data_IF_277815058117
#
_entry.id   IF_277815058117
#
_cell.length_a   1.000
_cell.length_b   1.000
_cell.length_c   1.000
_cell.angle_alpha   90.00
_cell.angle_beta   90.00
_cell.angle_gamma   90.00
#
_symmetry.space_group_name_H-M   'P 1'
#
loop_
_entity.id
_entity.type
_entity.pdbx_description
1 polymer ?
#
# COMPACT_ATOMS: atom_id res chain seq x y z
N UNK A 1 13.84 -16.17 -9.83
CA UNK A 1 12.76 -16.72 -9.08
C UNK A 1 13.37 -16.30 -7.79
N UNK A 2 12.78 -16.02 -6.63
CA UNK A 2 13.02 -15.24 -5.38
C UNK A 2 13.28 -16.34 -4.49
N UNK A 3 14.39 -17.04 -4.21
CA UNK A 3 14.66 -18.14 -3.82
C UNK A 3 14.58 -18.35 -2.34
N UNK A 4 15.01 -17.26 -1.79
CA UNK A 4 14.67 -16.64 -0.45
C UNK A 4 13.31 -15.62 0.07
N UNK A 5 12.67 -15.55 -1.19
CA UNK A 5 11.84 -14.92 -0.71
C UNK A 5 11.48 -13.72 -0.26
N UNK A 6 12.48 -12.85 -0.32
CA UNK A 6 13.01 -11.68 0.12
C UNK A 6 12.23 -10.58 -0.12
N UNK A 7 10.94 -11.18 -1.01
CA UNK A 7 10.36 -9.61 -1.40
C UNK A 7 8.55 -10.18 -0.94
N UNK A 8 8.43 -11.23 0.02
CA UNK A 8 7.37 -12.08 0.70
C UNK A 8 7.44 -11.76 2.27
N UNK A 9 8.76 -11.86 2.81
CA UNK A 9 8.88 -11.74 3.84
C UNK A 9 9.20 -10.24 4.84
N UNK A 10 9.18 -10.48 5.79
CA UNK A 10 8.83 -8.70 6.88
C UNK A 10 10.10 -9.11 7.24
N UNK A 11 10.62 -7.64 6.79
CA UNK A 11 12.32 -7.41 7.03
C UNK A 11 12.67 -7.35 9.05
N UNK A 12 11.38 -6.99 9.48
CA UNK A 12 11.59 -7.07 11.27
C UNK A 12 11.26 -8.70 11.90
N UNK A 13 10.59 -9.23 11.51
CA UNK A 13 10.09 -10.74 12.24
C UNK A 13 10.11 -11.81 11.22
N UNK A 14 10.34 -11.49 9.82
CA UNK A 14 10.53 -12.92 8.73
C UNK A 14 9.23 -13.29 8.51
N UNK A 15 7.88 -13.03 8.62
CA UNK A 15 6.86 -13.48 8.83
C UNK A 15 6.43 -13.08 7.20
N UNK A 16 5.02 -13.45 7.09
CA UNK A 16 4.79 -13.99 5.82
C UNK A 16 4.21 -12.21 5.41
N UNK A 17 4.42 -11.49 4.45
CA UNK A 17 3.51 -10.44 4.09
C UNK A 17 1.96 -10.23 3.46
N UNK A 18 1.26 -9.96 3.20
CA UNK A 18 0.02 -9.64 2.99
C UNK A 18 0.08 -8.21 2.21
N UNK A 19 -1.05 -7.99 1.29
CA UNK A 19 -1.43 -7.01 0.85
C UNK A 19 -2.81 -6.37 1.54
N UNK A 20 -2.74 -4.86 1.81
CA UNK A 20 -3.73 -4.53 2.64
C UNK A 20 -5.41 -4.16 2.11
N UNK A 21 -5.87 -4.05 2.65
CA UNK A 21 -7.07 -3.05 2.03
C UNK A 21 -7.71 -1.77 2.70
N UNK A 22 -7.58 -1.02 1.43
CA UNK A 22 -8.25 0.20 2.07
C UNK A 22 -9.27 0.83 1.44
N UNK A 23 -9.95 1.74 3.12
CA UNK A 23 -11.13 2.43 2.40
C UNK A 23 -10.66 3.05 1.52
N UNK A 24 -11.59 2.99 0.52
CA UNK A 24 -10.95 4.31 -0.62
C UNK A 24 -12.41 4.79 -1.21
N UNK A 25 -12.54 6.21 -1.39
CA UNK A 25 -14.05 6.80 -1.88
C UNK A 25 -14.09 5.82 -3.38
N UNK A 26 -14.70 5.74 -3.41
CA UNK A 26 -15.71 5.56 -4.96
C UNK A 26 -16.85 6.34 -5.46
N UNK A 27 -16.87 6.31 -6.64
CA UNK A 27 -17.99 6.99 -7.42
C UNK A 27 -18.65 5.95 -8.03
N UNK A 28 -20.32 5.97 -7.41
CA UNK A 28 -21.44 5.05 -8.19
C UNK A 28 -21.01 5.34 -9.69
N UNK A 29 -21.59 4.04 -9.92
CA UNK A 29 -21.04 3.97 -11.66
C UNK A 29 -22.47 5.11 -12.36
N UNK A 30 -23.13 5.73 -11.88
CA UNK A 30 -24.46 6.36 -12.63
C UNK A 30 -24.38 8.47 -11.88
N UNK A 31 -22.73 8.10 -11.20
CA UNK A 31 -22.17 9.58 -10.80
C UNK A 31 -21.37 10.00 -11.35
N UNK A 32 -21.21 10.98 -12.13
CA UNK A 32 -20.02 11.41 -12.81
C UNK A 32 -18.84 11.78 -11.64
N UNK A 33 -17.73 11.63 -11.56
CA UNK A 33 -16.75 12.19 -10.84
C UNK A 33 -16.46 13.64 -11.07
N UNK A 34 -16.41 14.50 -9.97
CA UNK A 34 -16.37 15.92 -10.26
C UNK A 34 -15.09 16.33 -10.93
N UNK A 35 -15.52 16.96 -11.77
CA UNK A 35 -13.63 17.37 -12.88
C UNK A 35 -13.47 18.42 -11.74
N UNK A 36 -12.16 18.55 -12.09
CA UNK A 36 -11.43 19.73 -11.90
C UNK A 36 -11.98 21.19 -12.23
N UNK A 37 -12.48 22.25 -11.22
CA UNK A 37 -13.06 23.37 -11.73
C UNK A 37 -11.85 24.36 -11.32
N UNK A 38 -12.19 25.58 -12.20
CA UNK A 38 -11.01 26.78 -11.67
C UNK A 38 -11.88 28.07 -12.42
N UNK A 39 -12.09 29.10 -10.96
CA UNK A 39 -12.64 29.98 -11.03
C UNK A 39 -11.66 31.22 -10.67
N UNK A 40 -11.92 32.38 -11.44
CA UNK A 40 -11.04 33.83 -11.55
C UNK A 40 -9.36 33.19 -11.19
N UNK A 41 -8.82 32.47 -11.34
CA UNK A 41 -7.56 31.88 -11.10
C UNK A 41 -7.36 30.99 -9.94
N UNK A 42 -8.65 30.68 -9.60
CA UNK A 42 -8.33 29.72 -8.11
C UNK A 42 -9.00 28.20 -8.66
N UNK A 43 -8.41 27.22 -8.36
CA UNK A 43 -8.54 25.58 -8.05
C UNK A 43 -9.67 25.54 -7.07
N UNK A 44 -10.95 25.07 -7.53
CA UNK A 44 -12.15 24.67 -6.28
C UNK A 44 -11.85 23.65 -5.81
N UNK A 45 -12.23 23.21 -4.62
CA UNK A 45 -12.36 22.10 -4.18
C UNK A 45 -13.01 20.64 -5.35
N UNK A 46 -12.91 19.49 -5.07
CA UNK A 46 -13.87 18.63 -5.86
C UNK A 46 -14.81 18.42 -4.86
N UNK A 47 -16.10 18.35 -4.98
CA UNK A 47 -17.49 17.96 -4.68
C UNK A 47 -17.63 16.13 -4.43
N UNK A 48 -16.75 15.54 -3.48
CA UNK A 48 -16.96 14.00 -2.68
C UNK A 48 -17.73 13.79 -1.83
N UNK A 49 -19.32 14.04 -1.66
CA UNK A 49 -20.17 14.28 -1.10
C UNK A 49 -20.90 13.08 -1.40
N UNK A 50 -20.91 12.63 -3.13
CA UNK A 50 -22.03 11.26 -3.44
C UNK A 50 -20.82 10.22 -3.55
N UNK A 51 -19.17 10.57 -2.85
CA UNK A 51 -18.39 9.14 -3.32
C UNK A 51 -18.84 8.24 -1.92
N UNK A 52 -18.65 6.73 -2.30
CA UNK A 52 -18.69 5.89 -1.05
C UNK A 52 -17.35 5.63 -0.47
N UNK A 53 -17.38 4.74 0.59
CA UNK A 53 -16.40 3.99 0.76
C UNK A 53 -16.56 2.59 0.50
N UNK A 54 -15.83 2.13 0.50
CA UNK A 54 -15.42 0.87 -0.16
C UNK A 54 -13.92 0.23 -0.18
N UNK A 55 -13.98 -0.97 0.82
CA UNK A 55 -12.88 -1.06 1.12
C UNK A 55 -11.65 -2.33 -0.47
N UNK A 56 -10.89 -1.26 -1.04
CA UNK A 56 -10.26 -1.76 -1.98
C UNK A 56 -8.69 -2.67 -1.89
N UNK A 57 -8.73 -3.81 -2.61
CA UNK A 57 -7.16 -3.64 -2.20
C UNK A 57 -5.98 -3.08 -2.72
N UNK A 58 -5.05 -2.82 -1.99
CA UNK A 58 -3.84 -2.15 -2.39
C UNK A 58 -2.80 -3.23 -2.31
N UNK A 59 -2.05 -3.53 -3.51
CA UNK A 59 -0.87 -4.25 -3.56
C UNK A 59 0.51 -3.30 -3.64
N UNK A 60 -0.21 -1.97 -3.45
CA UNK A 60 1.39 -1.56 -3.46
C UNK A 60 1.69 -1.26 -1.44
N UNK A 61 1.24 -1.46 -0.94
CA UNK A 61 1.17 -1.18 0.30
C UNK A 61 1.45 -2.82 1.05
N UNK A 62 2.23 -3.54 1.53
CA UNK A 62 2.17 -4.63 2.59
C UNK A 62 2.36 -4.91 4.18
N UNK A 63 1.30 -5.58 4.84
CA UNK A 63 1.67 -5.54 6.19
C UNK A 63 1.79 -6.90 6.60
N UNK A 64 2.84 -6.84 7.51
CA UNK A 64 3.24 -8.11 8.32
C UNK A 64 2.03 -8.76 8.95
N UNK A 65 1.52 -10.03 8.07
CA UNK A 65 0.94 -10.98 8.83
C UNK A 65 1.11 -10.90 10.31
N UNK A 66 1.69 -10.67 11.27
CA UNK A 66 2.35 -10.22 12.58
C UNK A 66 1.60 -9.88 12.69
N UNK A 67 0.24 -9.43 13.89
CA UNK A 67 0.07 -8.59 14.75
C UNK A 67 0.36 -7.97 15.45
N UNK A 68 1.70 -8.67 16.09
CA UNK A 68 2.40 -7.79 17.36
C UNK A 68 3.79 -6.88 16.33
N UNK A 69 4.13 -7.41 15.26
CA UNK A 69 5.15 -6.87 14.76
C UNK A 69 4.28 -5.45 13.60
N UNK A 70 3.54 -5.42 13.24
CA UNK A 70 2.82 -4.24 12.72
C UNK A 70 3.52 -3.49 11.90
N UNK A 71 4.36 -4.16 11.54
CA UNK A 71 5.34 -3.53 10.15
C UNK A 71 4.76 -3.49 8.84
N UNK A 72 4.83 -2.18 8.08
CA UNK A 72 4.35 -1.42 7.04
C UNK A 72 5.28 -1.31 6.10
N UNK A 73 5.22 -1.66 4.92
CA UNK A 73 5.89 -1.40 3.62
C UNK A 73 5.30 -0.57 2.70
N UNK A 74 5.74 0.36 2.36
CA UNK A 74 4.94 0.81 1.08
C UNK A 74 5.74 0.69 0.14
N UNK A 75 7.19 0.02 0.05
CA UNK A 75 8.18 -0.30 -1.22
C UNK A 75 8.34 -1.53 -0.42
N UNK A 76 7.79 -2.41 -1.74
CA UNK A 76 8.32 -4.29 -1.51
C UNK A 76 10.16 -4.09 -1.51
N UNK A 77 10.92 -3.48 -2.33
CA UNK A 77 12.02 -3.72 -2.70
C UNK A 77 13.02 -2.85 -1.77
N UNK A 78 12.56 -2.14 -1.41
CA UNK A 78 13.16 -1.87 0.34
C UNK A 78 13.46 -2.74 1.13
N UNK A 79 12.14 -3.46 1.79
CA UNK A 79 12.03 -4.70 2.15
C UNK A 79 12.91 -6.00 1.66
N UNK A 80 12.70 -6.15 0.34
CA UNK A 80 13.61 -7.22 0.29
C UNK A 80 15.03 -6.97 0.07
N UNK A 81 15.42 -5.24 -0.55
CA UNK A 81 17.17 -5.49 -0.08
C UNK A 81 17.50 -5.26 1.54
N UNK A 82 16.68 -4.93 2.54
CA UNK A 82 16.98 -5.07 4.05
C UNK A 82 17.00 -6.48 4.31
N UNK A 83 16.19 -7.45 3.73
CA UNK A 83 16.15 -8.96 4.06
C UNK A 83 17.11 -9.58 2.79
N UNK A 84 17.56 -8.96 1.70
CA UNK A 84 18.83 -9.68 1.02
C UNK A 84 20.43 -9.08 2.17
N UNK A 85 20.34 -7.37 2.49
CA UNK A 85 21.53 -7.35 3.42
C UNK A 85 21.82 -8.54 4.68
N UNK A 86 20.65 -8.68 5.34
CA UNK A 86 20.62 -9.44 6.76
C UNK A 86 21.01 -11.03 6.19
N UNK A 87 20.82 -11.34 4.98
CA UNK A 87 21.29 -12.60 4.71
C UNK A 87 22.44 -12.57 4.23
N UNK A 88 23.31 -11.74 3.72
CA UNK A 88 24.44 -11.51 3.71
C UNK A 88 25.38 -11.20 4.52
N UNK A 89 24.91 -10.81 5.54
CA UNK A 89 25.73 -10.12 7.07
C UNK A 89 25.83 -11.79 7.86
N UNK A 90 24.54 -12.37 7.53
CA UNK A 90 24.95 -13.93 8.44
C UNK A 90 25.05 -15.09 7.64
N UNK A 91 26.37 -14.95 6.51
CA UNK A 91 26.99 -15.82 5.89
C UNK A 91 28.54 -14.99 6.47
N UNK A 92 28.82 -14.27 7.22
CA UNK A 92 29.84 -14.28 7.99
C UNK A 92 30.25 -14.88 9.10
#
# INVERSE_FOLDING_TARGET
>A
MDEFRTSKLCSQCHQSLSSVQYPTPVFPKNVDKPKRKKVKGKILPRDWSQAEIQSRHCHVVLLCENKICQARYWDRDVNAAINMLELLMSEV
#
